data_IF_408495355772
#
_entry.id   IF_408495355772
#
_cell.length_a   1.000
_cell.length_b   1.000
_cell.length_c   1.000
_cell.angle_alpha   90.00
_cell.angle_beta   90.00
_cell.angle_gamma   90.00
#
_symmetry.space_group_name_H-M   'P 1'
#
loop_
_entity.id
_entity.type
_entity.pdbx_description
1 polymer ?
#
# COMPACT_ATOMS: atom_id res chain seq x y z
N UNK A 1 6.03 27.19 -15.71
CA UNK A 1 4.56 26.58 -15.06
C UNK A 1 4.66 24.85 -14.99
N UNK A 2 4.67 24.36 -16.45
CA UNK A 2 4.75 22.87 -16.66
C UNK A 2 6.06 21.97 -15.67
N UNK A 3 7.29 22.51 -15.57
CA UNK A 3 8.40 21.90 -14.81
C UNK A 3 7.93 21.93 -13.30
N UNK A 4 7.49 22.88 -13.04
CA UNK A 4 6.87 23.11 -11.22
C UNK A 4 5.74 22.05 -10.84
N UNK A 5 4.84 22.20 -11.86
CA UNK A 5 4.07 21.03 -11.61
C UNK A 5 4.58 19.57 -11.57
N UNK A 6 5.35 19.22 -12.46
CA UNK A 6 6.11 17.77 -12.29
C UNK A 6 6.51 17.49 -11.01
N UNK A 7 7.88 19.07 -10.63
CA UNK A 7 8.66 19.32 -9.38
C UNK A 7 7.69 19.01 -7.93
N UNK A 8 6.63 19.99 -7.98
CA UNK A 8 5.60 19.37 -7.11
C UNK A 8 4.45 18.02 -6.87
N UNK A 9 4.73 17.15 -7.95
CA UNK A 9 4.07 15.84 -7.91
C UNK A 9 5.25 14.79 -7.59
N UNK A 10 6.84 15.27 -8.19
CA UNK A 10 7.33 14.47 -7.18
C UNK A 10 7.99 14.64 -5.98
N UNK A 11 8.22 15.88 -5.73
CA UNK A 11 7.77 16.04 -3.74
C UNK A 11 6.62 15.35 -2.84
N UNK A 12 5.47 15.17 -3.76
CA UNK A 12 4.19 14.80 -3.07
C UNK A 12 3.88 13.15 -3.59
N UNK A 13 4.99 12.18 -4.27
CA UNK A 13 5.36 10.75 -4.03
C UNK A 13 6.23 10.50 -3.26
N UNK A 14 7.60 11.43 -3.09
CA UNK A 14 8.57 10.98 -1.29
C UNK A 14 7.53 10.93 -0.73
N UNK A 15 7.21 12.00 -0.46
CA UNK A 15 6.05 12.53 0.73
C UNK A 15 5.11 10.77 0.77
N UNK A 16 4.25 10.81 0.56
CA UNK A 16 3.67 9.36 -0.12
C UNK A 16 4.25 8.33 0.46
N UNK A 17 5.97 8.06 -0.08
CA UNK A 17 6.27 7.08 0.14
C UNK A 17 6.63 6.81 1.62
N UNK A 18 7.29 8.07 2.33
CA UNK A 18 7.31 7.83 3.82
C UNK A 18 6.23 7.63 4.45
N UNK A 19 4.68 8.46 4.17
CA UNK A 19 3.70 7.91 4.80
C UNK A 19 3.08 6.74 4.52
N UNK A 20 2.98 6.37 3.51
CA UNK A 20 3.04 4.32 3.20
C UNK A 20 2.94 3.55 4.40
N UNK A 21 4.62 4.06 4.84
CA UNK A 21 5.32 3.01 6.03
C UNK A 21 4.82 3.22 6.88
N UNK A 22 4.15 4.74 7.25
CA UNK A 22 4.05 4.87 8.57
C UNK A 22 2.66 4.98 8.73
N UNK A 23 1.81 4.55 7.77
CA UNK A 23 0.51 4.30 7.44
C UNK A 23 -0.23 3.69 8.93
N UNK A 24 0.50 2.38 8.92
CA UNK A 24 0.16 1.63 10.23
C UNK A 24 0.32 2.54 11.81
N UNK A 25 0.80 3.03 12.11
CA UNK A 25 1.49 3.86 13.55
C UNK A 25 -0.02 4.25 13.87
N UNK A 26 -0.16 5.36 13.41
CA UNK A 26 -1.23 6.33 13.91
C UNK A 26 -2.22 7.20 12.44
N UNK A 27 -3.64 7.35 12.93
CA UNK A 27 -4.30 8.23 12.60
C UNK A 27 -3.89 9.30 11.80
N UNK A 28 -3.08 9.92 12.44
CA UNK A 28 -2.33 11.24 11.58
C UNK A 28 -2.09 10.75 10.60
N UNK A 29 -1.44 9.90 10.31
CA UNK A 29 -0.38 9.22 9.46
C UNK A 29 -1.39 8.89 8.48
N UNK A 30 -2.64 8.47 8.76
CA UNK A 30 -3.22 8.00 7.21
C UNK A 30 -4.17 9.07 6.93
N UNK A 31 -4.14 10.59 7.89
CA UNK A 31 -5.01 11.59 7.25
C UNK A 31 -4.16 12.40 6.32
N UNK A 32 -2.67 12.36 6.84
CA UNK A 32 -1.70 13.10 5.93
C UNK A 32 -1.81 12.46 4.34
N UNK A 33 -1.63 10.99 4.64
CA UNK A 33 -1.38 10.51 3.61
C UNK A 33 -2.43 10.20 2.74
N UNK A 34 -3.84 10.79 3.37
CA UNK A 34 -5.00 10.80 2.53
C UNK A 34 -5.09 12.18 1.46
N UNK A 35 -4.83 13.69 2.42
CA UNK A 35 -4.32 14.66 1.68
C UNK A 35 -2.95 14.60 0.72
N UNK A 36 -2.46 13.95 0.88
CA UNK A 36 -0.98 13.65 -0.48
C UNK A 36 -1.76 12.97 -1.63
N UNK A 37 -3.21 12.35 -1.39
CA UNK A 37 -3.50 11.29 -2.58
C UNK A 37 -4.44 12.40 -3.23
N UNK A 38 -4.92 13.49 -2.57
CA UNK A 38 -6.25 14.19 -3.05
C UNK A 38 -5.29 15.72 -3.79
N UNK A 39 -4.12 15.94 -3.36
CA UNK A 39 -3.49 16.68 -3.80
C UNK A 39 -2.38 16.34 -4.72
N UNK A 40 -1.90 15.13 -5.28
CA UNK A 40 -1.68 14.25 -6.42
C UNK A 40 -2.75 14.40 -7.64
N UNK A 41 -3.78 14.08 -7.17
CA UNK A 41 -5.09 13.80 -8.00
C UNK A 41 -5.01 15.49 -8.67
N UNK A 42 -4.76 16.30 -7.87
CA UNK A 42 -5.30 17.67 -8.32
C UNK A 42 -4.14 18.28 -9.35
N UNK A 43 -2.93 17.62 -8.88
CA UNK A 43 -1.50 17.82 -10.00
C UNK A 43 -1.62 17.61 -11.30
N UNK A 44 -2.23 15.72 -11.05
CA UNK A 44 -2.62 14.86 -12.41
C UNK A 44 -3.72 15.38 -13.81
N UNK A 45 -4.50 16.03 -12.52
CA UNK A 45 -5.79 16.71 -13.84
C UNK A 45 -4.88 18.12 -14.46
N UNK A 46 -4.04 18.98 -13.59
CA UNK A 46 -3.11 19.70 -14.02
C UNK A 46 -2.57 19.52 -15.04
N UNK A 47 -1.52 18.23 -15.10
CA UNK A 47 -0.98 17.80 -15.75
C UNK A 47 -1.47 17.34 -17.19
N UNK A 48 -2.76 16.84 -16.89
CA UNK A 48 -3.80 16.32 -18.24
C UNK A 48 -4.18 17.06 -19.11
N UNK A 49 -4.10 18.56 -18.59
CA UNK A 49 -4.51 19.87 -19.33
C UNK A 49 -3.37 20.40 -20.12
N UNK A 50 -1.98 20.07 -19.81
CA UNK A 50 -0.80 20.50 -20.61
C UNK A 50 -0.54 19.97 -21.81
N UNK A 51 0.27 20.79 -22.83
CA UNK A 51 0.54 20.13 -24.05
C UNK A 51 1.30 19.11 -23.92
N UNK A 52 1.28 17.50 -24.44
CA UNK A 52 2.08 16.76 -24.53
C UNK A 52 3.42 17.02 -25.27
N UNK A 53 3.62 17.97 -26.38
CA UNK A 53 5.58 18.34 -26.50
C UNK A 53 5.97 19.25 -25.48
N UNK A 54 5.40 19.91 -24.56
CA UNK A 54 6.03 20.45 -23.42
C UNK A 54 6.65 19.52 -22.45
N UNK A 55 5.48 18.29 -22.39
CA UNK A 55 5.82 17.55 -21.52
C UNK A 55 6.91 16.89 -21.68
N UNK A 56 7.25 16.54 -22.91
CA UNK A 56 8.35 15.82 -23.65
C UNK A 56 9.82 16.27 -22.86
N UNK A 57 10.02 17.10 -23.57
CA UNK A 57 11.12 18.01 -22.71
C UNK A 57 11.38 18.32 -21.31
N UNK A 58 10.81 17.37 -20.70
CA UNK A 58 10.86 17.09 -18.83
C UNK A 58 11.17 15.45 -19.11
N UNK A 59 11.03 14.75 -20.01
CA UNK A 59 11.48 13.12 -20.04
C UNK A 59 11.74 12.75 -18.98
N UNK A 60 13.24 12.93 -17.97
CA UNK A 60 13.92 12.41 -17.48
C UNK A 60 12.64 12.58 -15.83
N UNK A 61 11.73 13.74 -15.94
CA UNK A 61 11.22 14.07 -13.93
C UNK A 61 10.31 12.76 -14.45
N UNK A 62 9.42 12.96 -15.58
CA UNK A 62 8.56 11.99 -16.16
C UNK A 62 9.11 10.64 -15.86
N UNK A 63 10.24 9.50 -16.25
CA UNK A 63 9.98 8.78 -15.65
C UNK A 63 10.71 8.56 -13.85
N UNK A 64 11.07 9.64 -13.77
CA UNK A 64 11.31 9.54 -12.04
C UNK A 64 9.55 9.32 -11.41
N UNK A 65 8.86 10.54 -12.20
CA UNK A 65 7.54 10.21 -11.40
C UNK A 65 7.10 8.71 -11.54
N UNK A 66 6.98 8.11 -12.58
CA UNK A 66 6.60 6.64 -12.68
C UNK A 66 7.50 5.90 -12.21
N UNK A 67 8.76 6.34 -11.81
CA UNK A 67 9.65 5.55 -11.09
C UNK A 67 8.73 5.13 -9.66
N UNK A 68 8.92 6.69 -8.97
CA UNK A 68 8.60 6.65 -7.64
C UNK A 68 7.00 5.84 -7.56
N UNK A 69 5.99 6.81 -8.59
CA UNK A 69 4.96 5.42 -8.25
C UNK A 69 4.74 4.16 -7.99
N UNK A 70 5.67 3.56 -9.16
CA UNK A 70 5.89 2.34 -9.33
C UNK A 70 6.41 1.74 -7.57
N UNK A 71 6.98 2.29 -7.22
CA UNK A 71 7.56 1.63 -5.31
C UNK A 71 6.71 2.35 -4.67
N UNK A 72 5.64 3.17 -4.59
CA UNK A 72 4.63 3.46 -3.90
C UNK A 72 3.70 2.26 -3.88
N UNK A 73 2.89 1.85 -5.43
CA UNK A 73 2.40 0.94 -5.24
C UNK A 73 2.93 -0.25 -5.02
N UNK A 74 3.88 -0.46 -5.13
CA UNK A 74 4.43 -1.59 -4.39
C UNK A 74 4.39 -2.18 -2.82
N UNK A 75 4.82 -0.50 -2.16
CA UNK A 75 4.75 -0.28 -0.68
C UNK A 75 3.50 -0.52 -0.24
N UNK A 76 2.23 -0.03 -1.09
CA UNK A 76 1.05 0.16 -0.65
C UNK A 76 0.30 -1.57 -0.58
N UNK A 77 1.15 -2.26 -1.64
CA UNK A 77 0.33 -4.00 -1.88
C UNK A 77 0.78 -4.51 -0.70
N UNK A 78 2.03 -4.66 -0.37
CA UNK A 78 2.85 -5.51 0.55
C UNK A 78 2.17 -5.05 1.81
N UNK A 79 1.90 -3.60 2.28
CA UNK A 79 1.22 -3.31 3.12
C UNK A 79 -0.31 -4.08 3.38
N UNK A 80 -0.91 -4.42 1.94
CA UNK A 80 -2.25 -4.91 2.59
C UNK A 80 -2.10 -6.45 2.44
N UNK A 81 -1.06 -6.52 1.82
CA UNK A 81 -1.00 -8.10 2.03
C UNK A 81 -0.47 -8.73 3.53
N UNK A 82 0.66 -7.98 3.75
CA UNK A 82 0.57 -7.79 5.68
C UNK A 82 -0.56 -7.94 6.67
N UNK A 83 -1.66 -6.73 6.25
CA UNK A 83 -2.69 -6.91 6.85
C UNK A 83 -3.37 -8.13 6.39
N UNK A 84 -3.89 -8.33 5.01
CA UNK A 84 -4.53 -9.96 5.02
C UNK A 84 -3.73 -11.23 5.78
N UNK A 85 -2.38 -11.09 5.84
CA UNK A 85 -1.73 -12.03 6.75
C UNK A 85 -2.53 -11.91 8.12
N UNK A 86 -2.24 -10.99 8.74
CA UNK A 86 -2.47 -10.41 9.89
C UNK A 86 -3.72 -11.00 10.25
N UNK A 87 -4.66 -10.53 9.15
CA UNK A 87 -6.33 -10.62 9.33
C UNK A 87 -6.39 -12.22 9.27
N UNK A 88 -5.68 -13.15 8.83
CA UNK A 88 -6.15 -14.29 8.42
C UNK A 88 -5.55 -15.03 9.58
N UNK A 89 -4.83 -14.86 10.77
CA UNK A 89 -4.12 -15.58 11.54
C UNK A 89 -5.16 -15.07 12.50
N UNK A 90 -5.92 -13.69 13.02
CA UNK A 90 -6.39 -13.44 14.08
C UNK A 90 -8.11 -14.22 13.70
N UNK A 91 -8.34 -14.40 12.12
CA UNK A 91 -9.88 -15.23 12.48
C UNK A 91 -9.68 -16.60 11.90
N UNK A 92 -8.55 -17.39 11.86
CA UNK A 92 -8.38 -18.60 11.51
C UNK A 92 -8.82 -19.22 13.16
N UNK A 93 -8.96 -18.84 13.45
CA UNK A 93 -9.44 -19.69 15.08
C UNK A 93 -11.53 -20.01 15.08
N UNK A 94 -11.45 -19.96 13.53
CA UNK A 94 -12.95 -20.70 13.72
C UNK A 94 -13.25 -22.08 12.03
N UNK A 95 -11.63 -22.80 12.34
CA UNK A 95 -12.38 -24.24 11.43
C UNK A 95 -12.95 -24.87 12.38
N UNK A 96 -13.56 -24.55 13.53
CA UNK A 96 -14.30 -25.79 13.89
C UNK A 96 -14.58 -26.53 12.63
N UNK A 97 -13.73 -27.59 12.15
CA UNK A 97 -14.38 -28.68 11.02
C UNK A 97 -15.40 -29.50 11.68
N UNK A 98 -16.95 -29.03 11.56
CA UNK A 98 -17.77 -29.75 12.08
C UNK A 98 -17.49 -31.26 10.58
N UNK A 99 -17.57 -32.20 11.69
CA UNK A 99 -17.66 -33.33 10.60
C UNK A 99 -19.47 -33.28 10.04
N UNK A 100 -19.50 -34.14 9.04
CA UNK A 100 -20.92 -34.33 8.79
C UNK A 100 -21.96 -35.13 9.44
N UNK A 101 -21.54 -35.49 10.86
CA UNK A 101 -22.26 -35.82 12.09
C UNK A 101 -22.84 -34.47 12.87
N UNK A 102 -21.90 -33.47 12.85
CA UNK A 102 -22.17 -32.45 13.89
C UNK A 102 -20.98 -32.18 15.06
N UNK A 103 -20.23 -33.16 15.30
CA UNK A 103 -19.23 -33.14 15.52
C UNK A 103 -18.00 -32.06 15.80
N UNK A 104 -18.08 -31.13 17.02
CA UNK A 104 -16.32 -30.66 16.91
C UNK A 104 -15.07 -31.18 17.33
N UNK A 105 -14.08 -31.54 15.98
CA UNK A 105 -13.00 -32.23 16.53
C UNK A 105 -11.85 -31.32 16.93
N UNK A 106 -11.61 -31.33 18.08
CA UNK A 106 -10.37 -30.80 18.73
C UNK A 106 -8.86 -31.53 18.00
N UNK A 107 -8.27 -30.58 17.33
CA UNK A 107 -6.74 -31.04 16.91
C UNK A 107 -6.01 -30.25 18.58
N UNK A 108 -6.04 -31.67 19.03
CA UNK A 108 -4.79 -32.01 20.08
C UNK A 108 -3.98 -32.19 19.72
N UNK A 109 -2.76 -30.94 19.85
CA UNK A 109 -1.60 -30.97 19.32
C UNK A 109 -0.80 -31.84 20.35
N UNK A 110 -0.62 -33.49 19.94
CA UNK A 110 0.51 -34.11 20.86
C UNK A 110 1.56 -34.19 20.21
N UNK A 111 2.55 -33.63 21.18
CA UNK A 111 3.84 -33.47 20.73
C UNK A 111 4.05 -34.79 21.14
N UNK A 112 4.99 -35.07 20.64
CA UNK A 112 5.76 -36.07 19.96
C UNK A 112 7.04 -35.97 20.80
N UNK A 113 6.62 -37.61 21.73
CA UNK A 113 7.47 -38.10 22.74
C UNK A 113 9.40 -38.36 21.88
N UNK A 114 9.84 -37.47 22.68
CA UNK A 114 11.39 -37.62 22.28
C UNK A 114 11.72 -38.40 23.91
N UNK A 115 11.71 -39.84 23.23
CA UNK A 115 12.76 -40.60 23.88
C UNK A 115 13.26 -39.92 25.50
N UNK A 116 13.44 -41.13 26.75
CA UNK A 116 14.01 -41.69 27.43
C UNK A 116 13.63 -43.55 27.58
#
# INVERSE_FOLDING_TARGET
MTEEILNKLIKKLEEERSLIVRAIETQEHIEKLTKVINEKQKLLELIKSLNPEELKKYKEKLEMIQKLSKVNMSLALDNLQFIEEVFSIVFNNETRKYDQSGSITQDSKNFFNKKI
#
